data_IF_989993545875
#
_entry.id   IF_989993545875
#
_cell.length_a   1.000
_cell.length_b   1.000
_cell.length_c   1.000
_cell.angle_alpha   90.00
_cell.angle_beta   90.00
_cell.angle_gamma   90.00
#
_symmetry.space_group_name_H-M   'P 1'
#
loop_
_entity.id
_entity.type
_entity.pdbx_description
1 polymer ?
#
# COMPACT_ATOMS: atom_id res chain seq x y z
N UNK A 1 0.49 3.87 -3.02
CA UNK A 1 -0.30 3.79 -3.50
C UNK A 1 -0.95 3.45 -4.81
N UNK A 2 -1.14 2.27 -5.20
CA UNK A 2 -0.97 2.03 -6.62
C UNK A 2 -2.19 1.13 -6.74
N UNK A 3 -3.17 1.37 -6.78
CA UNK A 3 -4.58 0.74 -7.44
C UNK A 3 -4.59 0.57 -9.01
N UNK A 4 -3.68 -0.72 -9.45
CA UNK A 4 -3.81 -0.88 -10.95
C UNK A 4 -5.42 -0.92 -11.10
N UNK A 5 -6.23 -0.15 -11.13
CA UNK A 5 -7.71 -0.02 -12.21
C UNK A 5 -7.45 0.01 -13.55
N UNK A 6 -7.99 -1.35 -13.84
CA UNK A 6 -8.07 -1.45 -15.41
C UNK A 6 -9.28 -0.44 -16.28
N UNK A 7 -8.54 0.09 -17.08
CA UNK A 7 -8.96 0.83 -17.70
C UNK A 7 -10.86 1.62 -18.15
N UNK A 8 -11.60 1.08 -16.82
CA UNK A 8 -12.81 1.31 -17.15
C UNK A 8 -13.56 2.09 -16.27
N UNK A 9 -12.90 2.00 -15.04
CA UNK A 9 -13.48 2.92 -13.51
C UNK A 9 -12.41 4.38 -13.74
N UNK A 10 -13.24 5.24 -14.82
CA UNK A 10 -12.97 6.46 -14.40
C UNK A 10 -14.54 7.13 -13.84
N UNK A 11 -14.09 7.79 -13.15
CA UNK A 11 -13.40 9.71 -13.34
C UNK A 11 -13.10 9.94 -11.76
N UNK A 12 -12.52 10.54 -11.35
CA UNK A 12 -12.37 11.68 -9.86
C UNK A 12 -11.41 12.03 -10.08
N UNK A 13 -10.65 12.32 -10.76
CA UNK A 13 -9.49 13.47 -10.95
C UNK A 13 -9.16 14.28 -10.06
N UNK A 14 -8.34 14.64 -9.08
CA UNK A 14 -8.54 15.81 -8.31
C UNK A 14 -9.12 15.53 -6.45
N UNK A 15 -10.21 14.64 -7.30
CA UNK A 15 -10.94 15.00 -5.67
C UNK A 15 -10.39 13.77 -4.16
N UNK A 16 -10.13 12.31 -4.98
CA UNK A 16 -9.66 11.17 -4.16
C UNK A 16 -7.95 10.58 -4.15
N UNK A 17 -7.80 10.99 -5.61
CA UNK A 17 -6.51 10.38 -6.41
C UNK A 17 -5.91 11.70 -6.99
N UNK A 18 -4.90 12.22 -6.08
CA UNK A 18 -4.11 13.44 -6.18
C UNK A 18 -3.01 12.71 -7.70
N UNK A 19 -2.25 11.94 -7.45
CA UNK A 19 -1.13 11.31 -8.12
C UNK A 19 -1.28 10.00 -8.67
N UNK A 20 -1.06 8.99 -9.92
CA UNK A 20 -0.78 8.41 -10.10
C UNK A 20 0.25 8.07 -10.70
N UNK A 21 0.80 6.75 -10.35
CA UNK A 21 2.94 6.64 -10.14
C UNK A 21 2.15 5.03 -11.41
N UNK A 22 2.81 4.92 -12.26
CA UNK A 22 2.75 3.60 -13.08
C UNK A 22 4.33 2.74 -12.88
N UNK A 23 4.35 1.79 -13.70
CA UNK A 23 5.54 0.24 -13.48
C UNK A 23 6.98 1.29 -13.64
N UNK A 24 7.11 1.96 -14.46
CA UNK A 24 8.19 2.78 -14.92
C UNK A 24 8.90 4.07 -13.33
N UNK A 25 7.65 4.00 -12.46
CA UNK A 25 8.47 4.38 -11.49
C UNK A 25 8.82 3.86 -10.69
N UNK A 26 8.43 2.51 -10.90
CA UNK A 26 9.21 1.29 -9.88
C UNK A 26 10.32 0.87 -9.69
N UNK A 27 11.04 0.62 -8.88
CA UNK A 27 12.51 -0.17 -9.10
C UNK A 27 12.24 -1.64 -9.05
N UNK A 28 13.04 -1.76 -10.45
CA UNK A 28 13.22 -3.37 -10.55
C UNK A 28 14.39 -3.84 -10.19
N UNK A 29 13.67 -5.13 -9.48
CA UNK A 29 14.85 -5.70 -8.26
C UNK A 29 14.45 -7.41 -8.50
N UNK A 30 15.71 -8.29 -8.79
CA UNK A 30 15.34 -9.49 -8.94
C UNK A 30 14.01 -9.85 -9.53
N UNK A 31 13.56 -9.64 -10.69
CA UNK A 31 12.29 -9.49 -11.31
C UNK A 31 10.98 -9.19 -10.40
N UNK A 32 11.23 -8.75 -9.47
CA UNK A 32 10.14 -7.62 -8.75
C UNK A 32 10.06 -6.21 -8.81
N UNK A 33 9.06 -5.71 -8.92
CA UNK A 33 9.10 -4.15 -9.16
C UNK A 33 8.58 -4.00 -7.45
N UNK A 34 10.00 -2.71 -6.71
CA UNK A 34 9.39 -2.73 -5.52
C UNK A 34 9.50 -1.38 -5.56
N UNK A 35 8.46 -0.83 -4.36
CA UNK A 35 7.68 0.79 -4.52
C UNK A 35 8.37 1.42 -3.42
N UNK A 36 9.49 2.22 -4.15
CA UNK A 36 10.30 3.00 -2.82
C UNK A 36 9.28 5.06 -2.20
N UNK A 37 8.99 4.47 -1.49
CA UNK A 37 7.90 5.82 -0.83
C UNK A 37 8.72 7.11 -0.99
N UNK A 38 10.11 7.00 -0.71
CA UNK A 38 10.98 8.44 -0.84
C UNK A 38 10.98 8.73 -2.19
N UNK A 39 10.70 8.88 -3.49
CA UNK A 39 10.61 9.20 -4.53
C UNK A 39 8.65 10.39 -4.75
N UNK A 40 8.22 10.39 -3.57
CA UNK A 40 6.93 10.78 -3.11
C UNK A 40 7.39 12.30 -2.81
N UNK A 41 8.40 12.30 -1.73
CA UNK A 41 9.01 13.86 -1.02
C UNK A 41 8.19 13.93 0.07
N UNK A 42 7.31 12.82 0.81
CA UNK A 42 6.45 13.27 1.89
C UNK A 42 7.02 12.36 3.20
N UNK A 43 6.59 12.56 4.36
CA UNK A 43 7.10 12.56 5.67
C UNK A 43 6.45 11.23 5.48
N UNK A 44 7.22 9.92 5.96
CA UNK A 44 7.21 8.69 5.89
C UNK A 44 5.84 8.51 7.14
N UNK A 45 6.48 9.24 8.26
CA UNK A 45 5.55 9.11 9.31
C UNK A 45 4.09 9.58 9.22
N UNK A 46 3.41 9.78 7.96
CA UNK A 46 2.40 9.98 7.65
C UNK A 46 1.91 9.59 6.27
N UNK A 47 3.05 8.39 5.60
CA UNK A 47 2.20 7.77 4.59
C UNK A 47 2.32 5.97 4.93
N UNK A 48 1.61 5.82 4.21
CA UNK A 48 1.30 4.10 4.48
C UNK A 48 0.72 3.30 2.52
N UNK A 49 1.95 2.68 2.85
CA UNK A 49 1.62 1.47 1.11
C UNK A 49 0.78 0.49 1.39
N UNK A 50 -0.69 0.02 1.12
CA UNK A 50 -1.29 -0.42 0.58
C UNK A 50 -0.61 -1.96 -0.51
N UNK A 51 -0.74 -3.04 -0.64
CA UNK A 51 -0.48 -3.88 -1.70
C UNK A 51 -0.78 -5.15 -1.39
N UNK A 52 -0.53 -6.20 -2.70
CA UNK A 52 -1.35 -7.55 -2.31
C UNK A 52 -0.04 -8.26 -2.77
N UNK A 53 1.21 -7.70 -3.00
CA UNK A 53 2.75 -8.13 -2.90
C UNK A 53 3.01 -7.51 -1.86
N UNK A 54 4.07 -8.61 -0.78
CA UNK A 54 5.01 -8.76 -0.27
C UNK A 54 6.27 -7.78 -0.49
N UNK A 55 6.82 -8.25 -1.63
CA UNK A 55 7.95 -7.33 -2.31
C UNK A 55 7.87 -6.32 -2.45
N UNK A 56 6.68 -5.56 -2.55
CA UNK A 56 6.33 -3.97 -2.97
C UNK A 56 6.75 -3.14 -2.31
N UNK A 57 7.19 -3.31 -0.76
CA UNK A 57 6.91 -2.19 0.01
C UNK A 57 8.41 -2.81 0.90
N UNK A 58 9.04 -3.74 0.19
CA UNK A 58 10.54 -3.91 0.54
C UNK A 58 11.61 -2.81 1.07
N UNK A 59 11.54 -1.34 0.97
CA UNK A 59 12.40 -0.81 1.15
C UNK A 59 11.59 0.13 2.18
N UNK A 60 10.11 0.18 2.89
CA UNK A 60 9.69 0.60 3.39
C UNK A 60 8.56 -0.80 4.52
N UNK A 61 9.18 -1.45 4.77
CA UNK A 61 8.43 -2.63 5.12
C UNK A 61 7.28 -2.25 6.65
N UNK A 62 7.61 -1.26 7.55
CA UNK A 62 6.64 -0.49 8.29
C UNK A 62 6.17 -0.16 7.97
N UNK A 63 5.96 0.85 6.97
CA UNK A 63 4.64 1.51 5.92
C UNK A 63 4.07 0.24 5.26
N UNK A 64 3.81 -0.70 5.35
CA UNK A 64 3.44 -1.92 4.56
C UNK A 64 2.25 -2.34 5.09
N UNK A 65 1.38 -2.29 4.07
CA UNK A 65 -0.58 -3.00 4.69
C UNK A 65 -0.70 -3.64 3.73
N UNK A 66 -0.35 -5.23 3.61
CA UNK A 66 -0.96 -6.33 3.21
C UNK A 66 -2.41 -6.19 2.94
N UNK A 67 -2.58 -6.56 1.55
CA UNK A 67 -4.16 -6.79 1.28
C UNK A 67 -4.20 -7.97 0.82
N UNK A 68 -5.08 -8.73 0.64
CA UNK A 68 -5.37 -9.84 0.06
C UNK A 68 -5.68 -9.62 -1.21
N UNK A 69 -5.44 -10.76 -1.91
CA UNK A 69 -5.40 -10.47 -3.60
C UNK A 69 -7.21 -10.97 -4.09
N UNK A 70 -7.71 -9.72 -4.26
CA UNK A 70 -9.34 -10.51 -4.82
C UNK A 70 -9.67 -10.76 -6.50
N UNK A 71 -10.43 -12.15 -5.81
CA UNK A 71 -10.66 -13.00 -7.36
C UNK A 71 -12.20 -13.05 -7.49
N UNK A 72 -12.91 -11.64 -8.03
CA UNK A 72 -14.66 -11.82 -8.59
C UNK A 72 -15.07 -12.42 -6.95
N UNK A 73 -14.73 -12.57 -5.86
CA UNK A 73 -15.94 -12.74 -4.79
C UNK A 73 -16.67 -11.86 -4.52
N UNK A 74 -18.19 -11.79 -4.69
CA UNK A 74 -19.20 -10.81 -4.35
C UNK A 74 -18.83 -10.39 -2.74
N UNK A 75 -18.79 -11.50 -1.61
CA UNK A 75 -18.27 -11.39 -0.07
C UNK A 75 -17.51 -10.73 -0.13
N UNK A 76 -16.33 -10.66 -0.39
CA UNK A 76 -14.95 -10.10 -0.50
C UNK A 76 -15.38 -8.87 0.47
N UNK A 77 -14.61 -8.53 2.05
CA UNK A 77 -14.74 -7.07 2.65
C UNK A 77 -12.99 -6.75 2.93
N UNK A 78 -12.14 -7.06 2.31
CA UNK A 78 -11.18 -6.68 2.69
C UNK A 78 -10.73 -5.37 2.30
N UNK A 79 -11.20 -4.43 1.72
CA UNK A 79 -11.50 -2.74 1.46
C UNK A 79 -12.18 -2.38 2.54
N UNK A 80 -13.14 -2.81 2.99
CA UNK A 80 -13.89 -2.57 4.19
C UNK A 80 -13.06 -2.46 5.56
N UNK A 81 -12.27 -3.67 5.53
CA UNK A 81 -11.38 -4.10 6.57
C UNK A 81 -10.13 -3.04 7.05
N UNK A 82 -9.39 -2.95 5.58
CA UNK A 82 -8.67 -2.34 5.65
C UNK A 82 -8.71 -0.53 5.81
N UNK A 83 -10.53 0.33 5.51
CA UNK A 83 -11.06 1.26 5.84
C UNK A 83 -10.99 1.10 7.48
N UNK A 84 -11.34 0.04 8.04
CA UNK A 84 -11.42 0.41 9.57
C UNK A 84 -10.22 0.54 10.18
N UNK A 85 -9.13 0.09 9.83
CA UNK A 85 -7.35 -0.08 10.03
C UNK A 85 -7.45 1.39 9.95
N UNK A 86 -7.25 2.22 8.69
CA UNK A 86 -7.00 3.35 8.06
C UNK A 86 -7.31 3.98 9.26
N UNK A 87 -8.12 4.11 9.51
CA UNK A 87 -9.28 5.35 10.68
C UNK A 87 -8.59 5.22 11.95
N UNK A 88 -8.02 3.70 12.53
CA UNK A 88 -6.84 4.21 13.24
C UNK A 88 -6.23 4.59 13.65
N UNK A 89 -5.30 5.10 12.35
CA UNK A 89 -4.00 5.94 12.37
C UNK A 89 -4.51 7.32 12.03
N UNK A 90 -6.10 7.75 12.26
CA UNK A 90 -5.83 9.42 12.01
C UNK A 90 -5.89 9.88 13.47
N UNK A 91 -4.83 10.89 13.23
CA UNK A 91 -3.87 11.49 14.67
C UNK A 91 -3.06 11.08 15.09
N UNK A 92 -2.57 9.87 14.26
CA UNK A 92 -1.38 9.09 14.58
C UNK A 92 0.03 10.30 14.45
N UNK A 93 1.06 10.36 15.27
CA UNK A 93 1.95 10.46 15.30
C UNK A 93 2.85 10.00 14.28
N UNK A 94 3.04 8.78 14.16
CA UNK A 94 3.70 8.01 13.32
C UNK A 94 2.71 6.55 13.12
N UNK A 95 2.25 6.71 11.25
CA UNK A 95 2.14 5.76 11.32
C UNK A 95 2.34 4.13 11.58
N UNK A 96 3.86 4.13 11.65
CA UNK A 96 4.71 2.75 11.21
C UNK A 96 4.22 2.12 12.49
N UNK A 97 4.08 2.73 13.55
CA UNK A 97 4.29 2.11 15.15
C UNK A 97 2.94 1.04 14.66
N UNK A 98 1.89 1.54 14.57
CA UNK A 98 0.29 0.89 14.33
C UNK A 98 0.64 -0.11 13.45
N UNK A 99 1.43 0.36 11.68
CA UNK A 99 1.08 -0.82 10.83
C UNK A 99 2.51 -1.85 10.78
N UNK A 100 3.47 -1.43 11.75
CA UNK A 100 3.97 -2.55 12.15
C UNK A 100 3.23 -3.43 13.31
N UNK A 101 3.09 -2.82 14.09
CA UNK A 101 2.15 -4.19 15.37
C UNK A 101 1.25 -4.64 14.70
N UNK A 102 0.46 -4.16 14.27
CA UNK A 102 -0.72 -5.16 13.38
C UNK A 102 -0.35 -5.96 12.06
N UNK A 103 0.42 -5.69 11.56
CA UNK A 103 0.78 -6.33 10.27
C UNK A 103 2.27 -7.53 9.95
N UNK A 104 3.10 -6.44 11.07
CA UNK A 104 4.46 -7.00 10.93
C UNK A 104 5.13 -7.76 9.79
N UNK A 105 4.46 -7.18 8.95
CA UNK A 105 4.91 -7.25 7.10
C UNK A 105 6.86 -7.43 6.87
N UNK A 106 7.68 -6.96 7.90
CA UNK A 106 8.90 -7.38 7.76
C UNK A 106 8.90 -9.00 8.11
N UNK A 107 8.18 -9.67 8.67
CA UNK A 107 8.13 -11.55 8.79
C UNK A 107 7.78 -11.55 7.16
N UNK A 108 6.59 -11.58 6.71
CA UNK A 108 6.10 -11.73 5.48
C UNK A 108 7.11 -11.26 3.97
N UNK A 109 8.01 -10.45 4.52
CA UNK A 109 9.34 -10.18 3.43
C UNK A 109 10.54 -11.42 3.55
N UNK A 110 10.69 -11.47 5.02
CA UNK A 110 11.72 -12.90 5.10
C UNK A 110 11.41 -14.08 4.88
N UNK A 111 10.30 -14.47 4.97
CA UNK A 111 9.83 -15.95 4.39
C UNK A 111 9.55 -15.48 2.69
N UNK A 112 9.39 -14.46 2.17
CA UNK A 112 9.61 -14.99 0.98
C UNK A 112 10.89 -14.70 -0.36
#
# INVERSE_FOLDING_TARGET
MAFSLTNEYKRTEGKYIKHRMFREACLPVEGNYLKDLNVLGRDLRKAVLVDNSPHAFGYQVDNGIPIESWFDDPNDTELLKLEQFLRTLHGADDVRDMVRAKFQTYRLVADA
#
